data_IF_401036849915
#
_entry.id   IF_401036849915
#
_cell.length_a   1.000
_cell.length_b   1.000
_cell.length_c   1.000
_cell.angle_alpha   90.00
_cell.angle_beta   90.00
_cell.angle_gamma   90.00
#
_symmetry.space_group_name_H-M   'P 1'
#
loop_
_entity.id
_entity.type
_entity.pdbx_description
1 polymer ?
#
# COMPACT_ATOMS: atom_id res chain seq x y z
N UNK A 1 17.58 -11.14 -16.38
CA UNK A 1 16.66 -12.36 -15.61
C UNK A 1 15.67 -11.69 -15.03
N UNK A 2 14.04 -11.87 -16.04
CA UNK A 2 13.37 -11.43 -15.00
C UNK A 2 12.69 -12.32 -14.37
N UNK A 3 12.46 -11.74 -12.85
CA UNK A 3 11.42 -12.57 -11.86
C UNK A 3 10.52 -11.50 -11.61
N UNK A 4 9.55 -12.05 -12.35
CA UNK A 4 8.21 -10.89 -12.37
C UNK A 4 7.23 -11.33 -10.51
N UNK A 5 7.39 -10.60 -10.43
CA UNK A 5 6.23 -10.67 -8.66
C UNK A 5 5.32 -10.10 -9.31
N UNK A 6 3.97 -11.18 -9.17
CA UNK A 6 2.41 -11.00 -9.37
C UNK A 6 1.86 -10.10 -8.01
N UNK A 7 1.56 -8.56 -7.84
CA UNK A 7 1.02 -8.20 -6.71
C UNK A 7 -0.84 -8.59 -6.80
N UNK A 8 -1.10 -9.16 -5.57
CA UNK A 8 -2.62 -9.63 -5.23
C UNK A 8 -3.13 -8.11 -5.06
N UNK A 9 -3.92 -7.60 -6.02
CA UNK A 9 -4.82 -6.39 -5.17
C UNK A 9 -5.97 -6.71 -4.25
N UNK A 10 -5.99 -6.51 -3.07
CA UNK A 10 -7.01 -6.99 -2.24
C UNK A 10 -8.33 -6.01 -1.70
N UNK A 11 -7.80 -4.73 -2.19
CA UNK A 11 -9.02 -3.46 -2.02
C UNK A 11 -8.34 -2.44 -3.16
N UNK A 12 -9.27 -2.18 -3.96
CA UNK A 12 -9.25 -0.60 -4.73
C UNK A 12 -10.18 0.16 -4.55
N UNK A 13 -10.13 1.54 -4.24
CA UNK A 13 -11.35 2.35 -4.52
C UNK A 13 -10.99 3.01 -6.05
N UNK A 14 -10.52 2.55 -6.82
CA UNK A 14 -10.17 2.37 -8.30
C UNK A 14 -10.14 4.20 -8.51
N UNK A 15 -9.73 4.79 -7.63
CA UNK A 15 -9.66 6.24 -7.29
C UNK A 15 -8.03 6.92 -6.98
N UNK A 16 -7.74 6.86 -5.96
CA UNK A 16 -7.04 7.11 -4.46
C UNK A 16 -6.40 5.95 -3.97
N UNK A 17 -6.62 4.93 -3.98
CA UNK A 17 -5.38 4.30 -3.33
C UNK A 17 -6.16 2.66 -3.78
N UNK A 18 -5.00 1.81 -3.68
CA UNK A 18 -5.38 0.33 -3.45
C UNK A 18 -4.48 -0.43 -2.33
N UNK A 19 -4.87 -1.44 -1.58
CA UNK A 19 -4.20 -2.73 -0.81
C UNK A 19 -3.85 -3.88 -1.67
N UNK A 20 -2.62 -3.97 -1.61
CA UNK A 20 -2.20 -5.09 -2.31
C UNK A 20 -0.85 -5.78 -1.62
N UNK A 21 -0.39 -7.20 -2.00
CA UNK A 21 0.36 -8.68 -1.20
C UNK A 21 1.16 -8.48 -2.24
N UNK A 22 2.74 -8.29 -2.14
CA UNK A 22 3.51 -8.55 -2.78
C UNK A 22 4.35 -9.92 -2.48
N UNK A 23 4.58 -11.15 -2.82
CA UNK A 23 5.48 -12.22 -2.25
C UNK A 23 6.65 -11.74 -2.29
N UNK A 24 7.43 -11.51 -1.30
CA UNK A 24 8.50 -10.77 -0.60
C UNK A 24 9.90 -12.53 0.11
N UNK A 25 10.14 -12.64 -0.76
CA UNK A 25 11.66 -13.99 -0.42
C UNK A 25 10.38 -15.31 -0.42
N UNK A 26 11.10 -16.44 -0.01
CA UNK A 26 10.16 -17.67 0.51
C UNK A 26 9.31 -17.47 0.84
N UNK A 27 8.84 -16.83 2.00
CA UNK A 27 7.47 -17.14 3.08
C UNK A 27 7.24 -15.78 3.74
N UNK A 28 7.56 -14.89 3.47
CA UNK A 28 7.59 -13.22 3.44
C UNK A 28 6.52 -13.01 2.10
N UNK A 29 5.52 -11.83 3.19
CA UNK A 29 4.31 -11.30 2.27
C UNK A 29 4.23 -10.16 2.47
N UNK A 30 4.34 -8.81 1.73
CA UNK A 30 4.59 -7.62 1.89
C UNK A 30 2.84 -7.12 1.72
N UNK A 31 2.65 -6.85 2.96
CA UNK A 31 1.01 -5.52 2.52
C UNK A 31 1.53 -4.25 2.67
N UNK A 32 0.89 -3.88 1.43
CA UNK A 32 0.71 -2.28 1.55
C UNK A 32 -0.02 -1.58 1.14
N UNK A 33 -0.60 -0.61 1.70
CA UNK A 33 -1.15 0.75 0.76
C UNK A 33 -0.88 1.49 -0.37
N UNK A 34 -0.75 1.50 -1.18
CA UNK A 34 -0.60 2.90 -2.16
C UNK A 34 -1.61 3.48 -2.14
N UNK A 35 -1.16 5.21 -2.24
CA UNK A 35 -2.18 6.35 -1.83
C UNK A 35 -1.67 6.90 -3.13
N UNK A 36 -2.44 7.87 -3.87
CA UNK A 36 -2.11 8.81 -4.75
C UNK A 36 -1.74 10.07 -4.13
N UNK A 37 -0.28 10.78 -4.81
CA UNK A 37 0.55 11.99 -3.68
C UNK A 37 -0.07 12.86 -3.74
N UNK A 38 -1.11 13.31 -4.14
CA UNK A 38 -2.25 14.36 -3.55
C UNK A 38 -3.03 13.99 -2.55
N UNK A 39 -3.18 12.77 -1.74
CA UNK A 39 -3.69 12.18 -0.92
C UNK A 39 -3.11 11.82 0.15
N UNK A 40 -1.50 11.96 0.34
CA UNK A 40 -0.88 11.23 1.10
C UNK A 40 -0.64 12.23 2.38
N UNK A 41 -1.31 12.84 3.10
CA UNK A 41 -1.36 14.22 3.83
C UNK A 41 -2.94 13.38 4.34
N UNK A 42 -3.29 12.93 3.73
CA UNK A 42 -5.23 12.99 4.22
C UNK A 42 -5.51 11.56 3.62
N UNK A 43 -4.87 11.05 3.55
CA UNK A 43 -5.50 9.47 3.21
C UNK A 43 -7.09 9.03 3.72
N UNK A 44 -8.09 9.03 2.74
CA UNK A 44 -9.21 8.86 2.91
C UNK A 44 -9.62 7.48 3.90
N UNK A 45 -10.50 7.64 4.63
CA UNK A 45 -10.84 6.64 6.37
C UNK A 45 -11.14 5.26 5.43
N UNK A 46 -11.34 5.27 3.94
CA UNK A 46 -12.09 4.02 3.60
C UNK A 46 -10.99 2.83 2.83
N UNK A 47 -9.70 4.02 2.77
CA UNK A 47 -8.44 3.21 2.44
C UNK A 47 -7.77 2.50 3.95
N UNK A 48 -7.93 3.42 4.86
CA UNK A 48 -7.41 2.88 5.81
C UNK A 48 -8.37 2.05 6.63
N UNK A 49 -9.09 1.85 7.04
CA UNK A 49 -10.00 0.46 7.13
C UNK A 49 -9.63 -0.38 6.19
N UNK A 50 -9.78 -0.72 4.98
CA UNK A 50 -9.07 -1.58 4.00
C UNK A 50 -7.59 -2.14 4.44
N UNK A 51 -7.07 -1.03 4.25
CA UNK A 51 -5.61 -1.70 5.00
C UNK A 51 -5.60 -2.29 6.15
N UNK A 52 -6.40 -1.61 7.10
CA UNK A 52 -6.26 -2.15 8.54
C UNK A 52 -7.29 -3.49 8.85
N UNK A 53 -8.09 -4.01 7.84
CA UNK A 53 -9.19 -5.32 7.43
C UNK A 53 -8.20 -6.11 7.16
N UNK A 54 -7.21 -5.96 6.33
CA UNK A 54 -6.35 -6.55 5.14
C UNK A 54 -5.30 -6.82 5.91
N UNK A 55 -4.72 -6.52 6.33
CA UNK A 55 -3.04 -5.66 6.71
C UNK A 55 -2.83 -6.02 8.18
N UNK A 56 -3.76 -5.52 8.84
CA UNK A 56 -3.78 -5.67 10.70
C UNK A 56 -2.81 -3.66 10.71
N UNK A 57 -2.01 -3.87 11.42
CA UNK A 57 -1.34 -2.72 11.74
C UNK A 57 0.17 -2.59 10.44
N UNK A 58 0.65 -1.13 10.29
CA UNK A 58 1.28 -0.95 9.49
C UNK A 58 2.55 0.31 10.01
N UNK A 59 3.54 0.07 8.94
CA UNK A 59 3.69 1.70 9.65
C UNK A 59 4.03 2.84 8.33
N UNK A 60 3.78 3.99 8.41
CA UNK A 60 3.79 5.28 7.33
C UNK A 60 4.89 5.13 6.70
N UNK A 61 5.49 4.53 5.88
CA UNK A 61 6.13 5.26 5.57
C UNK A 61 6.95 6.37 4.60
N UNK A 62 6.26 6.87 4.39
CA UNK A 62 6.15 8.42 3.52
C UNK A 62 6.40 9.02 4.84
N UNK A 63 7.49 9.96 4.43
CA UNK A 63 7.83 11.32 5.36
C UNK A 63 7.85 12.19 4.14
N UNK A 64 6.64 13.55 4.46
CA UNK A 64 7.28 14.74 3.84
C UNK A 64 8.63 15.68 3.67
N UNK A 65 9.02 15.31 4.36
CA UNK A 65 10.40 16.11 4.87
C UNK A 65 11.76 15.39 3.91
N UNK A 66 11.35 14.04 3.72
CA UNK A 66 12.06 13.24 3.14
C UNK A 66 11.94 13.11 2.13
N UNK A 67 10.70 13.37 1.46
CA UNK A 67 10.38 13.08 -0.17
C UNK A 67 10.10 14.66 -0.98
N UNK A 68 11.16 14.34 -1.82
CA UNK A 68 11.17 15.56 -2.61
C UNK A 68 10.12 15.06 -3.63
N UNK A 69 9.11 15.77 -4.15
CA UNK A 69 8.71 15.31 -5.65
C UNK A 69 8.65 16.90 -6.76
#
# INVERSE_FOLDING_TARGET
>A
YSNPLTIAVLFTDYQTCFVGILPFGDQAEQCMLWVEVEYLERIPQRCNDAFANSCGSGFLLYSKELCHF
#
